data_IF_971585491386
#
_entry.id   IF_971585491386
#
_cell.length_a   1.000
_cell.length_b   1.000
_cell.length_c   1.000
_cell.angle_alpha   90.00
_cell.angle_beta   90.00
_cell.angle_gamma   90.00
#
_symmetry.space_group_name_H-M   'P 1'
#
loop_
_entity.id
_entity.type
_entity.pdbx_description
1 polymer ?
#
# COMPACT_ATOMS: atom_id res chain seq x y z
N UNK A 1 16.69 7.10 26.87
CA UNK A 1 16.75 7.41 26.56
C UNK A 1 15.82 7.77 26.11
N UNK A 2 15.83 7.77 25.78
CA UNK A 2 15.33 8.21 25.06
C UNK A 2 14.41 8.61 24.37
N UNK A 3 14.05 8.75 24.10
CA UNK A 3 13.49 8.70 23.25
C UNK A 3 12.74 9.23 22.39
N UNK A 4 12.24 9.13 21.89
CA UNK A 4 11.45 9.58 20.74
C UNK A 4 10.50 10.02 21.54
N UNK A 5 10.16 10.91 22.30
CA UNK A 5 9.62 11.70 22.27
C UNK A 5 9.34 12.33 21.42
N UNK A 6 10.35 13.33 20.72
CA UNK A 6 10.46 14.35 19.70
C UNK A 6 9.34 13.69 18.46
N UNK A 7 9.50 13.05 18.30
CA UNK A 7 8.10 12.77 17.70
C UNK A 7 6.64 12.70 17.84
N UNK A 8 6.62 11.80 19.12
CA UNK A 8 5.06 12.54 19.31
C UNK A 8 5.03 14.00 19.23
N UNK A 9 5.81 14.50 19.68
CA UNK A 9 5.37 16.13 19.44
C UNK A 9 4.99 16.57 18.43
N UNK A 10 6.43 16.07 17.55
CA UNK A 10 5.96 16.60 16.18
C UNK A 10 4.63 16.49 15.84
N UNK A 11 4.47 15.19 16.05
CA UNK A 11 2.39 14.80 15.45
C UNK A 11 1.87 15.43 16.38
N UNK A 12 1.85 15.67 17.07
CA UNK A 12 1.04 16.42 17.52
C UNK A 12 0.35 17.63 17.37
N UNK A 13 1.71 18.40 16.88
CA UNK A 13 1.50 19.27 16.22
C UNK A 13 0.87 20.09 14.97
N UNK A 14 0.81 19.01 13.95
CA UNK A 14 -0.29 19.84 13.22
C UNK A 14 -1.05 18.37 12.43
N UNK A 15 -2.06 17.87 12.66
CA UNK A 15 -2.36 17.28 12.00
C UNK A 15 -3.09 17.19 10.64
N UNK A 16 -2.80 18.35 10.02
CA UNK A 16 -3.13 18.34 8.93
C UNK A 16 -2.59 17.61 7.78
N UNK A 17 -1.08 17.38 8.84
CA UNK A 17 -0.02 17.08 7.65
C UNK A 17 0.03 15.38 8.08
N UNK A 18 -0.83 14.58 8.85
CA UNK A 18 -0.81 13.42 8.92
C UNK A 18 -0.85 12.46 8.24
N UNK A 19 0.37 11.69 8.29
CA UNK A 19 0.21 10.64 6.69
C UNK A 19 -1.19 9.90 6.49
N UNK A 20 -1.51 9.82 5.24
CA UNK A 20 -2.31 9.18 4.72
C UNK A 20 -1.68 7.49 4.49
N UNK A 21 -2.84 6.67 4.81
CA UNK A 21 -2.75 5.35 5.21
C UNK A 21 -4.02 5.07 3.71
N UNK A 22 -3.25 3.94 2.97
CA UNK A 22 -2.92 3.79 1.80
C UNK A 22 -3.59 2.16 1.78
N UNK A 23 -4.67 1.36 1.74
CA UNK A 23 -4.67 0.18 1.71
C UNK A 23 -5.01 -0.51 0.30
N UNK A 24 -4.37 -1.28 -0.69
CA UNK A 24 -5.09 -1.94 -1.92
C UNK A 24 -5.10 -3.13 -1.59
N UNK A 25 -6.04 -3.59 -2.20
CA UNK A 25 -7.09 -4.61 -2.30
C UNK A 25 -6.37 -4.88 -4.03
N UNK A 26 -6.27 -6.56 -4.26
CA UNK A 26 -5.57 -6.71 -5.46
C UNK A 26 -6.22 -7.60 -5.49
N UNK A 27 -7.04 -8.55 -6.18
CA UNK A 27 -7.49 -9.76 -7.18
C UNK A 27 -6.98 -9.84 -8.08
N UNK A 28 -6.28 -11.29 -8.49
CA UNK A 28 -5.71 -11.50 -9.81
C UNK A 28 -5.65 -13.42 -10.15
N UNK A 29 -5.33 -13.78 -10.78
CA UNK A 29 -5.22 -14.89 -11.37
C UNK A 29 -3.93 -15.14 -10.27
N UNK A 30 -4.03 -16.61 -10.20
CA UNK A 30 -3.05 -16.99 -9.43
C UNK A 30 -1.83 -17.99 -9.83
N UNK A 31 -1.07 -16.90 -10.49
CA UNK A 31 0.05 -16.68 -11.49
C UNK A 31 1.63 -16.23 -10.39
N UNK A 32 1.96 -17.47 -11.17
CA UNK A 32 3.69 -16.74 -10.21
C UNK A 32 4.22 -15.55 -10.22
N UNK A 33 4.18 -14.96 -11.62
CA UNK A 33 4.51 -13.71 -11.92
C UNK A 33 3.38 -12.23 -11.02
N UNK A 34 2.79 -12.28 -10.87
CA UNK A 34 1.81 -11.28 -10.29
C UNK A 34 2.20 -10.70 -9.17
N UNK A 35 2.78 -11.29 -7.89
CA UNK A 35 2.91 -11.07 -6.39
C UNK A 35 4.13 -10.31 -6.82
N UNK A 36 5.39 -10.58 -7.52
CA UNK A 36 6.66 -9.87 -7.95
C UNK A 36 6.72 -8.72 -8.55
N UNK A 37 5.58 -8.26 -9.41
CA UNK A 37 5.65 -7.46 -9.93
C UNK A 37 4.71 -6.24 -9.58
N UNK A 38 4.08 -6.86 -8.35
CA UNK A 38 2.62 -6.07 -7.34
C UNK A 38 4.34 -5.48 -6.75
N UNK A 39 4.81 -6.20 -5.99
CA UNK A 39 5.90 -5.94 -5.49
C UNK A 39 6.78 -4.98 -5.51
N UNK A 40 7.13 -5.24 -7.21
CA UNK A 40 8.19 -4.29 -7.67
C UNK A 40 8.04 -2.94 -7.73
N UNK A 41 6.37 -2.61 -7.93
CA UNK A 41 6.41 -1.15 -7.85
C UNK A 41 6.57 -0.43 -6.88
N UNK A 42 6.31 -1.06 -5.42
CA UNK A 42 6.64 -0.27 -4.17
C UNK A 42 8.59 -0.13 -4.31
N UNK A 43 9.58 -1.55 -4.68
CA UNK A 43 10.33 -1.44 -4.83
C UNK A 43 11.09 -0.29 -5.16
N UNK A 44 10.57 -0.45 -6.64
CA UNK A 44 11.28 1.22 -7.48
C UNK A 44 11.38 2.13 -6.98
N UNK A 45 10.48 2.78 -6.18
CA UNK A 45 10.79 3.78 -5.38
C UNK A 45 10.73 3.76 -4.37
N UNK A 46 11.99 3.21 -4.17
CA UNK A 46 11.93 2.29 -2.31
C UNK A 46 11.31 2.99 -1.34
N UNK A 47 10.12 1.79 -1.54
CA UNK A 47 9.09 1.95 -0.41
C UNK A 47 8.64 0.41 0.07
N UNK A 48 8.90 0.72 1.07
CA UNK A 48 8.60 -1.00 1.55
C UNK A 48 7.22 -1.05 2.50
N UNK A 49 6.44 -2.30 1.75
CA UNK A 49 5.09 -2.28 2.45
C UNK A 49 4.74 -2.53 3.95
N UNK A 50 3.91 -1.95 4.54
CA UNK A 50 4.15 -1.63 5.98
C UNK A 50 3.27 -3.30 6.27
N UNK A 51 2.40 -3.53 5.81
CA UNK A 51 1.93 -4.74 5.39
C UNK A 51 1.31 -5.07 4.21
N UNK A 52 1.81 -6.37 4.43
CA UNK A 52 1.47 -7.50 3.01
C UNK A 52 0.74 -8.79 3.15
N UNK A 53 -0.28 -9.17 2.76
CA UNK A 53 -1.29 -10.80 3.05
C UNK A 53 -1.72 -10.60 1.75
N UNK A 54 -0.97 -11.85 1.62
CA UNK A 54 -1.58 -12.37 0.20
C UNK A 54 -1.88 -14.17 0.17
N UNK A 55 -2.97 -14.81 -0.27
CA UNK A 55 -3.49 -15.78 -0.52
C UNK A 55 -4.03 -16.27 -1.83
N UNK A 56 -3.45 -17.70 -1.95
CA UNK A 56 -3.81 -18.24 -3.11
C UNK A 56 -5.14 -19.33 -2.86
N UNK A 57 -6.14 -19.25 -3.59
CA UNK A 57 -6.81 -20.52 -3.65
C UNK A 57 -7.72 -20.76 -5.40
N UNK A 58 -8.52 -21.94 -5.24
CA UNK A 58 -8.86 -21.96 -6.82
C UNK A 58 -9.49 -20.64 -7.18
N UNK A 59 -10.00 -19.80 -6.35
CA UNK A 59 -10.75 -18.32 -6.50
C UNK A 59 -9.78 -17.48 -7.39
N UNK A 60 -8.30 -18.08 -7.26
CA UNK A 60 -7.76 -16.57 -7.20
C UNK A 60 -6.43 -16.32 -6.30
N UNK A 61 -5.82 -15.34 -7.13
CA UNK A 61 -5.10 -14.75 -5.66
C UNK A 61 -5.67 -13.62 -5.10
N UNK A 62 -5.43 -13.23 -3.96
CA UNK A 62 -5.70 -12.15 -3.33
C UNK A 62 -4.43 -11.51 -3.13
N UNK A 63 -4.37 -9.90 -2.83
CA UNK A 63 -3.02 -9.42 -2.05
C UNK A 63 -3.97 -8.01 -1.50
N UNK A 64 -3.26 -8.03 -0.22
CA UNK A 64 -3.66 -6.69 0.44
C UNK A 64 -2.33 -6.03 0.56
N UNK A 65 -2.30 -4.64 0.61
CA UNK A 65 -1.11 -4.45 0.77
C UNK A 65 -1.71 -3.14 1.42
N UNK A 66 -0.64 -2.56 2.53
CA UNK A 66 -0.87 -0.90 3.33
C UNK A 66 0.03 -0.16 3.40
N UNK A 67 -0.19 0.76 3.07
CA UNK A 67 0.99 1.80 2.93
C UNK A 67 0.33 2.99 3.54
N UNK A 68 2.11 4.08 4.60
CA UNK A 68 1.47 4.87 4.94
C UNK A 68 2.71 5.88 4.59
N UNK A 69 1.82 7.20 4.51
CA UNK A 69 3.31 8.48 4.01
C UNK A 69 2.93 8.41 2.38
N UNK A 70 2.47 7.82 1.85
CA UNK A 70 2.24 8.13 0.64
C UNK A 70 1.15 9.73 0.21
N UNK A 71 1.73 10.26 -1.08
CA UNK A 71 0.92 11.33 -1.50
C UNK A 71 0.05 10.49 -2.14
N UNK A 72 -1.64 11.31 -2.11
CA UNK A 72 -2.41 10.48 -3.06
C UNK A 72 -1.94 10.46 -4.71
N UNK A 73 -1.28 11.53 -5.11
CA UNK A 73 -1.20 11.00 -6.19
C UNK A 73 -0.22 9.41 -6.93
N UNK A 74 0.69 9.48 -5.72
CA UNK A 74 1.73 8.24 -5.92
C UNK A 74 1.00 7.19 -5.77
N UNK A 75 0.14 7.10 -4.74
CA UNK A 75 -1.13 6.44 -4.71
C UNK A 75 -1.98 5.90 -5.62
N UNK A 76 -2.63 6.37 -6.08
CA UNK A 76 -3.26 6.56 -7.31
C UNK A 76 -2.21 5.87 -9.00
N UNK A 77 -1.12 6.72 -8.85
CA UNK A 77 -0.05 5.99 -10.00
C UNK A 77 0.40 4.35 -9.52
N UNK A 78 0.33 4.65 -8.63
CA UNK A 78 0.55 2.83 -8.49
C UNK A 78 -0.82 1.49 -8.12
N UNK A 79 -1.86 2.16 -7.88
CA UNK A 79 -2.89 1.39 -8.60
C UNK A 79 -3.36 0.99 -10.11
N UNK A 80 -2.87 2.39 -10.81
CA UNK A 80 -2.92 2.41 -12.37
C UNK A 80 -1.63 1.54 -12.72
N UNK A 81 -0.91 1.54 -12.26
CA UNK A 81 0.24 -0.10 -12.69
C UNK A 81 -0.09 -0.76 -12.19
N UNK A 82 -0.57 -1.31 -10.96
CA UNK A 82 -0.90 -2.56 -10.45
C UNK A 82 -2.34 -3.38 -11.50
N UNK A 83 -3.29 -1.94 -12.10
CA UNK A 83 -4.29 -2.72 -13.12
C UNK A 83 -3.13 -3.01 -14.51
N UNK A 84 -2.35 -2.58 -14.68
CA UNK A 84 -1.81 -2.70 -16.02
C UNK A 84 -1.14 -4.45 -15.67
N UNK A 85 -0.71 -4.34 -14.80
CA UNK A 85 0.21 -6.03 -14.63
C UNK A 85 -0.61 -7.34 -15.70
N UNK A 86 -0.21 -8.16 -16.14
CA UNK A 86 -1.01 -9.08 -16.61
C UNK A 86 -1.33 -10.28 -15.26
N UNK A 87 -2.89 -10.28 -15.57
CA UNK A 87 -3.00 -11.24 -14.42
C UNK A 87 -4.10 -10.45 -13.49
N UNK A 88 -3.45 -9.53 -13.08
CA UNK A 88 -4.32 -8.39 -12.28
C UNK A 88 -5.74 -8.15 -12.93
N UNK A 89 -6.82 -8.31 -12.00
CA UNK A 89 -8.10 -8.39 -12.42
C UNK A 89 -8.99 -6.83 -11.83
N UNK A 90 -8.79 -7.08 -10.54
CA UNK A 90 -8.99 -5.60 -9.91
C UNK A 90 -8.47 -4.97 -9.20
N UNK A 91 -8.42 -3.76 -8.90
CA UNK A 91 -7.52 -2.90 -7.47
C UNK A 91 -8.17 -2.24 -7.20
N UNK A 92 -8.92 -2.63 -6.11
CA UNK A 92 -9.13 -0.99 -4.99
C UNK A 92 -8.28 -0.49 -4.12
N UNK A 93 -8.40 0.86 -3.71
CA UNK A 93 -7.65 1.61 -3.07
C UNK A 93 -8.66 2.63 -1.64
N UNK A 94 -8.45 2.10 -0.47
CA UNK A 94 -9.30 2.61 0.44
C UNK A 94 -8.30 3.65 1.23
N UNK A 95 -8.46 4.71 1.59
CA UNK A 95 -7.97 5.86 2.29
C UNK A 95 -8.33 6.00 3.24
N UNK A 96 -7.35 6.49 4.04
CA UNK A 96 -7.47 6.53 5.72
C UNK A 96 -6.81 7.46 6.80
N UNK A 97 -6.90 7.99 7.32
CA UNK A 97 -6.31 9.03 8.20
C UNK A 97 -6.48 8.76 9.42
N UNK A 98 -4.74 8.42 10.11
CA UNK A 98 -5.29 8.49 11.83
C UNK A 98 -5.74 9.21 12.09
N UNK A 99 -6.49 9.09 13.23
CA UNK A 99 -7.12 9.92 14.18
C UNK A 99 -8.33 10.44 13.34
N UNK A 100 -8.57 10.29 13.31
CA UNK A 100 -9.66 10.57 12.68
C UNK A 100 -10.20 11.15 13.80
#
# INVERSE_FOLDING_TARGET
MLSPVPSAAAAVTDRSFAPLSVAFSIRALAEPGVMPRVLELFAKRGLVPHRWNSAASEAGLSIDVQMTGLDREVSDYIARCMRQIHGVETVFTVESRPDA
#
